data_IF_041535642274
#
_entry.id   IF_041535642274
#
_cell.length_a   1.000
_cell.length_b   1.000
_cell.length_c   1.000
_cell.angle_alpha   90.00
_cell.angle_beta   90.00
_cell.angle_gamma   90.00
#
_symmetry.space_group_name_H-M   'P 1'
#
loop_
_entity.id
_entity.type
_entity.pdbx_description
1 polymer ?
#
# COMPACT_ATOMS: atom_id res chain seq x y z
N UNK A 1 -32.75 27.38 -23.66
CA UNK A 1 -32.52 28.22 -21.65
C UNK A 1 -31.75 27.38 -21.44
N UNK A 2 -30.82 27.22 -20.82
CA UNK A 2 -30.27 26.25 -19.72
C UNK A 2 -30.30 26.22 -18.38
N UNK A 3 -31.43 25.36 -17.74
CA UNK A 3 -32.37 24.84 -16.90
C UNK A 3 -30.75 23.89 -16.05
N UNK A 4 -29.67 24.95 -15.55
CA UNK A 4 -28.64 24.30 -14.64
C UNK A 4 -29.33 24.14 -13.56
N UNK A 5 -29.51 22.59 -13.05
CA UNK A 5 -29.54 22.32 -11.89
C UNK A 5 -28.10 21.72 -11.37
N UNK A 6 -27.32 22.48 -11.20
CA UNK A 6 -26.21 22.33 -10.17
C UNK A 6 -26.23 21.86 -8.84
N UNK A 7 -26.67 20.54 -8.49
CA UNK A 7 -26.62 19.75 -7.58
C UNK A 7 -25.42 20.29 -7.34
N UNK A 8 -24.79 21.05 -6.73
CA UNK A 8 -22.86 20.14 -6.07
C UNK A 8 -23.40 19.60 -4.74
N UNK A 9 -23.03 17.93 -5.34
CA UNK A 9 -23.21 17.75 -3.18
C UNK A 9 -21.21 17.07 -3.00
N UNK A 10 -21.36 17.72 -2.44
CA UNK A 10 -19.66 17.97 -1.74
C UNK A 10 -19.93 16.57 -0.46
N UNK A 11 -19.08 15.95 -0.61
CA UNK A 11 -18.65 14.30 0.14
C UNK A 11 -17.10 15.07 0.76
N UNK A 12 -17.29 14.82 2.14
CA UNK A 12 -16.04 14.51 3.07
C UNK A 12 -15.31 13.84 2.59
N UNK A 13 -13.24 14.12 2.00
CA UNK A 13 -12.82 13.12 2.17
C UNK A 13 -11.88 12.86 3.53
N UNK A 14 -12.46 13.87 4.31
CA UNK A 14 -11.44 14.33 6.09
C UNK A 14 -10.47 15.10 5.75
N UNK A 15 -9.88 15.28 7.14
CA UNK A 15 -8.47 16.66 7.03
C UNK A 15 -7.52 16.27 7.72
N UNK A 16 -6.10 16.73 7.29
CA UNK A 16 -4.88 16.64 8.16
C UNK A 16 -4.83 18.31 8.25
N UNK A 17 -3.72 18.09 9.61
CA UNK A 17 -2.54 19.10 10.02
C UNK A 17 -1.07 18.72 9.18
N UNK A 18 -1.31 19.61 7.98
CA UNK A 18 0.62 19.38 7.42
C UNK A 18 1.02 20.56 7.82
N UNK A 19 2.13 20.44 8.15
CA UNK A 19 3.80 21.48 8.41
C UNK A 19 2.93 22.87 8.55
N UNK A 20 1.72 23.09 9.79
CA UNK A 20 1.41 24.02 10.56
C UNK A 20 0.06 24.49 9.25
N UNK A 21 -0.22 24.19 8.41
CA UNK A 21 -1.77 24.20 7.10
C UNK A 21 -2.52 23.31 7.65
N UNK A 22 -3.86 23.65 8.18
CA UNK A 22 -5.21 22.31 7.66
C UNK A 22 -5.07 22.26 6.60
N UNK A 23 -5.49 21.15 6.03
CA UNK A 23 -5.77 20.59 4.66
C UNK A 23 -7.16 19.62 4.53
N UNK A 24 -7.75 20.26 3.73
CA UNK A 24 -8.90 19.44 3.51
C UNK A 24 -9.22 19.07 3.01
N UNK A 25 -9.99 18.04 2.21
CA UNK A 25 -10.22 17.23 1.33
C UNK A 25 -11.67 16.84 0.82
N UNK A 26 -12.49 17.36 -0.15
CA UNK A 26 -13.56 16.75 -0.23
C UNK A 26 -13.69 16.68 -2.12
N UNK A 27 -14.74 15.58 -2.06
CA UNK A 27 -15.65 15.27 -3.32
C UNK A 27 -16.46 15.93 -3.73
N UNK A 28 -16.23 16.20 -5.07
CA UNK A 28 -17.31 17.21 -5.50
C UNK A 28 -18.17 16.39 -6.78
N UNK A 29 -19.53 16.59 -6.75
CA UNK A 29 -19.23 15.97 -8.18
C UNK A 29 -20.67 16.80 -9.23
N UNK A 30 -20.56 17.79 -10.58
CA UNK A 30 -21.48 18.28 -11.27
C UNK A 30 -22.23 17.93 -11.81
N UNK A 31 -24.09 17.42 -12.27
CA UNK A 31 -24.33 17.20 -13.62
C UNK A 31 -25.29 17.93 -14.41
N UNK A 32 -24.53 18.24 -15.49
CA UNK A 32 -25.20 19.36 -16.36
C UNK A 32 -25.92 18.64 -16.89
N UNK A 33 -27.65 19.15 -17.12
CA UNK A 33 -28.52 18.42 -18.49
C UNK A 33 -28.75 19.93 -19.09
N UNK A 34 -28.47 19.68 -20.09
CA UNK A 34 -28.85 20.74 -21.31
C UNK A 34 -29.34 20.51 -22.41
N UNK A 35 -30.34 21.13 -22.89
CA UNK A 35 -31.16 20.89 -24.33
C UNK A 35 -30.38 20.69 -26.04
N UNK A 36 -28.79 20.61 -25.34
CA UNK A 36 -27.68 20.83 -26.36
C UNK A 36 -27.37 18.66 -27.33
N UNK A 37 -26.63 18.39 -28.31
CA UNK A 37 -26.39 17.51 -28.70
C UNK A 37 -25.98 16.54 -26.88
N UNK A 38 -24.97 17.06 -26.52
CA UNK A 38 -25.16 15.91 -25.33
C UNK A 38 -25.61 16.63 -24.14
N UNK A 39 -27.01 15.94 -23.98
CA UNK A 39 -27.87 16.84 -23.33
C UNK A 39 -27.75 16.14 -21.34
N UNK A 40 -26.54 15.25 -21.51
CA UNK A 40 -26.11 15.31 -20.33
C UNK A 40 -24.42 15.08 -20.20
N UNK A 41 -23.99 16.01 -19.15
CA UNK A 41 -22.60 16.07 -19.08
C UNK A 41 -22.80 15.82 -17.56
N UNK A 42 -21.59 15.16 -16.65
CA UNK A 42 -21.06 14.82 -15.57
C UNK A 42 -19.57 15.37 -15.42
N UNK A 43 -19.10 15.99 -14.61
CA UNK A 43 -17.93 16.06 -13.66
C UNK A 43 -18.20 15.60 -12.38
N UNK A 44 -16.49 14.93 -12.14
CA UNK A 44 -16.27 14.73 -10.79
C UNK A 44 -14.91 15.41 -10.45
N UNK A 45 -15.12 16.08 -9.08
CA UNK A 45 -13.22 16.77 -8.76
C UNK A 45 -13.31 16.44 -7.03
N UNK A 46 -12.07 16.36 -6.96
CA UNK A 46 -11.43 16.94 -5.76
C UNK A 46 -11.03 17.70 -5.36
N UNK A 47 -11.83 18.63 -4.71
CA UNK A 47 -11.27 19.82 -4.08
C UNK A 47 -10.59 19.78 -2.95
N UNK A 48 -9.25 20.18 -2.73
CA UNK A 48 -8.03 20.69 -1.23
C UNK A 48 -8.16 22.06 -1.29
N UNK A 49 -8.77 22.37 -0.09
CA UNK A 49 -8.98 23.48 0.58
C UNK A 49 -7.84 23.67 1.68
N UNK A 50 -6.98 24.60 1.83
CA UNK A 50 -6.09 24.92 2.66
C UNK A 50 -6.86 25.97 3.65
N UNK A 51 -6.52 25.76 4.97
CA UNK A 51 -6.82 26.81 5.98
C UNK A 51 -6.23 28.08 5.54
N UNK A 52 -5.11 28.45 5.46
CA UNK A 52 -4.21 29.71 5.42
C UNK A 52 -3.15 29.73 4.08
N UNK A 53 -2.70 31.05 3.65
CA UNK A 53 -1.67 31.06 2.15
C UNK A 53 -0.73 30.36 2.34
N UNK A 54 -0.77 29.45 1.13
CA UNK A 54 0.31 28.66 0.87
C UNK A 54 1.17 28.87 -0.57
N UNK A 55 2.48 28.10 -0.49
CA UNK A 55 3.04 28.49 -1.75
C UNK A 55 2.71 27.54 -2.65
N UNK A 56 3.53 27.88 -4.06
CA UNK A 56 2.87 26.87 -5.31
C UNK A 56 3.71 25.12 -4.77
N UNK A 57 4.98 25.13 -4.37
CA UNK A 57 5.37 24.30 -4.01
C UNK A 57 5.07 23.27 -2.60
N UNK A 58 4.12 23.81 -1.76
CA UNK A 58 3.39 23.13 -1.04
C UNK A 58 1.94 22.58 -1.39
N UNK A 59 1.42 23.09 -2.71
CA UNK A 59 0.11 23.13 -3.54
C UNK A 59 0.78 21.79 -4.66
N UNK A 60 1.98 21.79 -4.86
CA UNK A 60 3.29 20.64 -5.86
C UNK A 60 3.12 19.29 -4.94
N UNK A 61 3.43 19.64 -3.34
CA UNK A 61 3.24 18.56 -2.49
C UNK A 61 2.16 17.86 -2.00
N UNK A 62 1.05 18.53 -2.42
CA UNK A 62 -0.19 18.00 -1.91
C UNK A 62 -1.05 17.43 -2.71
N UNK A 63 -0.54 17.36 -4.02
CA UNK A 63 -0.89 17.40 -5.64
C UNK A 63 -0.30 15.89 -5.39
N UNK A 64 1.28 15.82 -5.37
CA UNK A 64 1.56 14.60 -5.63
C UNK A 64 1.10 13.60 -4.44
N UNK A 65 0.94 14.22 -3.18
CA UNK A 65 -0.24 12.78 -2.61
C UNK A 65 -1.33 12.66 -2.42
N UNK A 66 -1.93 13.49 -3.40
CA UNK A 66 -3.68 13.15 -3.96
C UNK A 66 -3.41 11.63 -4.98
N UNK A 67 -1.88 12.59 -5.92
CA UNK A 67 -1.76 11.51 -6.94
C UNK A 67 -1.14 10.06 -6.66
N UNK A 68 -0.52 9.74 -5.45
CA UNK A 68 -0.21 8.93 -4.86
C UNK A 68 -1.43 7.78 -4.35
N UNK A 69 -1.80 8.57 -3.92
CA UNK A 69 -3.34 8.38 -3.28
C UNK A 69 -4.49 7.78 -4.32
N UNK A 70 -4.28 8.10 -5.37
CA UNK A 70 -5.53 7.46 -6.22
C UNK A 70 -4.93 6.54 -6.77
N UNK A 71 -3.08 6.23 -7.27
CA UNK A 71 -2.42 5.13 -7.46
C UNK A 71 -2.86 3.53 -6.58
N UNK A 72 -2.70 3.97 -5.48
CA UNK A 72 -3.19 3.33 -4.22
C UNK A 72 -4.47 2.72 -4.44
N UNK A 73 -5.38 3.52 -3.73
CA UNK A 73 -6.99 3.15 -4.18
C UNK A 73 -7.73 2.64 -5.31
N UNK A 74 -6.48 2.70 -6.37
CA UNK A 74 -7.06 2.14 -7.84
C UNK A 74 -6.00 0.65 -8.59
N UNK A 75 -4.92 0.81 -7.60
CA UNK A 75 -4.01 0.27 -7.79
C UNK A 75 -3.06 -0.37 -8.98
N UNK A 76 -2.56 0.84 -9.66
CA UNK A 76 -2.01 1.13 -10.96
C UNK A 76 -1.51 2.57 -11.29
N UNK A 77 -0.69 2.72 -12.06
CA UNK A 77 0.59 3.93 -12.38
C UNK A 77 -0.61 4.72 -13.70
N UNK A 78 -1.18 3.99 -14.23
CA UNK A 78 -1.95 4.91 -15.52
C UNK A 78 -2.99 5.87 -14.85
N UNK A 79 -2.89 6.84 -13.74
CA UNK A 79 -3.83 7.72 -13.15
C UNK A 79 -3.61 9.16 -14.17
N UNK A 80 -4.50 9.58 -14.44
CA UNK A 80 -4.56 10.59 -15.37
C UNK A 80 -6.01 11.61 -14.69
N UNK A 81 -5.66 12.80 -14.49
CA UNK A 81 -6.41 13.98 -14.27
C UNK A 81 -6.47 14.62 -15.16
N UNK A 82 -7.99 14.88 -15.90
CA UNK A 82 -8.00 15.95 -16.52
C UNK A 82 -8.05 17.25 -16.59
N UNK A 83 -7.97 17.44 -15.54
CA UNK A 83 -8.00 19.26 -15.38
C UNK A 83 -7.35 19.26 -13.95
N UNK A 84 -6.01 20.00 -13.73
CA UNK A 84 -5.77 20.66 -12.55
C UNK A 84 -5.77 21.97 -12.22
N UNK A 85 -6.84 22.67 -11.66
CA UNK A 85 -7.22 23.94 -11.20
C UNK A 85 -6.81 24.55 -10.13
N UNK A 86 -6.23 25.99 -10.07
CA UNK A 86 -5.94 26.65 -8.74
C UNK A 86 -7.06 28.20 -8.71
N UNK A 87 -7.95 28.15 -7.65
CA UNK A 87 -8.50 28.40 -7.67
C UNK A 87 -8.56 29.44 -6.46
N UNK A 88 -9.21 30.87 -6.34
CA UNK A 88 -9.99 30.91 -4.92
C UNK A 88 -11.57 31.44 -4.50
N UNK A 89 -11.67 31.78 -3.08
CA UNK A 89 -13.34 31.69 -3.06
C UNK A 89 -13.19 33.09 -3.00
N UNK A 90 -13.84 34.08 -3.94
CA UNK A 90 -14.27 35.47 -3.91
C UNK A 90 -15.25 35.50 -2.86
N UNK A 91 -15.48 37.01 -2.26
CA UNK A 91 -16.73 37.58 -1.49
C UNK A 91 -17.92 37.02 -1.95
N UNK A 92 -17.58 36.07 -3.00
CA UNK A 92 -19.93 35.79 -3.36
C UNK A 92 -19.43 34.73 -2.83
N UNK A 93 -19.01 33.59 -2.55
CA UNK A 93 -18.58 32.27 -2.60
C UNK A 93 -18.88 31.89 -4.27
N UNK A 94 -18.19 32.34 -4.82
CA UNK A 94 -17.68 31.73 -6.33
C UNK A 94 -16.37 31.58 -6.46
N UNK A 95 -16.53 30.71 -7.59
CA UNK A 95 -14.39 29.95 -7.68
C UNK A 95 -14.10 31.16 -8.25
N UNK A 96 -12.90 31.92 -8.60
CA UNK A 96 -12.49 32.50 -9.07
C UNK A 96 -11.00 31.76 -9.43
N UNK A 97 -11.03 31.45 -10.67
CA UNK A 97 -10.16 30.61 -11.13
C UNK A 97 -8.93 31.30 -11.74
N UNK A 98 -7.85 31.77 -11.18
CA UNK A 98 -6.54 32.08 -11.55
C UNK A 98 -5.21 31.49 -12.40
N UNK A 99 -5.52 29.92 -12.32
CA UNK A 99 -4.11 29.35 -12.58
C UNK A 99 -4.65 27.65 -13.30
N UNK A 100 -3.81 26.77 -14.36
CA UNK A 100 -3.78 25.62 -14.52
C UNK A 100 -2.71 24.97 -13.83
N UNK A 101 -2.22 23.63 -13.32
CA UNK A 101 -1.41 23.15 -13.41
C UNK A 101 -1.21 21.76 -14.62
N UNK A 102 -0.25 21.91 -14.56
CA UNK A 102 0.08 20.61 -15.91
C UNK A 102 1.10 19.93 -15.51
N UNK A 103 0.82 18.39 -15.02
CA UNK A 103 2.07 17.96 -14.70
C UNK A 103 2.37 17.02 -16.11
N UNK A 104 3.89 17.10 -16.21
CA UNK A 104 3.85 17.08 -17.62
C UNK A 104 4.57 15.31 -17.36
N UNK A 105 4.46 14.69 -16.26
CA UNK A 105 5.08 13.12 -15.85
C UNK A 105 3.84 12.05 -16.48
N UNK A 106 3.26 12.60 -17.36
CA UNK A 106 2.29 11.61 -17.31
C UNK A 106 2.61 10.03 -18.25
N UNK A 107 2.13 8.82 -17.55
CA UNK A 107 2.76 7.50 -17.91
C UNK A 107 1.71 7.79 -20.16
N UNK A 108 2.42 7.02 -20.62
CA UNK A 108 1.64 7.26 -22.03
C UNK A 108 1.02 6.11 -21.83
N UNK A 109 0.66 5.22 -21.46
CA UNK A 109 -0.04 3.79 -21.72
C UNK A 109 -1.63 4.54 -20.95
N UNK A 110 -2.73 4.51 -22.13
CA UNK A 110 -4.02 4.97 -21.67
C UNK A 110 -4.78 3.29 -20.86
N UNK A 111 -5.41 3.32 -19.77
CA UNK A 111 -6.21 2.15 -19.47
C UNK A 111 -7.33 1.71 -20.18
N UNK A 112 -7.06 0.55 -20.75
CA UNK A 112 -8.03 -0.40 -21.51
C UNK A 112 -8.57 -1.37 -21.08
N UNK A 113 -8.62 -1.62 -19.84
CA UNK A 113 -9.58 -2.90 -19.08
C UNK A 113 -11.20 -2.34 -19.23
N UNK A 114 -11.84 -2.72 -19.28
CA UNK A 114 -13.11 -2.56 -18.64
C UNK A 114 -13.57 -2.40 -18.07
N UNK A 115 -12.91 -3.27 -16.70
CA UNK A 115 -13.10 -3.70 -15.34
C UNK A 115 -12.66 -2.37 -14.29
N UNK A 116 -11.87 -1.64 -14.91
CA UNK A 116 -11.23 -0.37 -14.66
C UNK A 116 -12.16 0.70 -13.70
N UNK A 117 -13.15 0.37 -13.55
CA UNK A 117 -14.26 1.16 -12.96
C UNK A 117 -14.69 0.41 -11.64
N UNK A 118 -14.34 -1.13 -11.54
CA UNK A 118 -14.42 -1.44 -10.81
C UNK A 118 -13.57 -2.54 -9.99
N UNK A 119 -12.29 -2.14 -10.06
CA UNK A 119 -11.31 -2.07 -9.49
C UNK A 119 -10.47 -0.99 -8.64
N UNK A 120 -11.57 -0.52 -7.87
CA UNK A 120 -11.23 0.39 -7.04
C UNK A 120 -11.95 0.51 -5.59
N UNK A 121 -11.02 0.86 -4.12
CA UNK A 121 -11.77 1.06 -3.40
C UNK A 121 -12.47 2.35 -3.46
N UNK A 122 -13.47 2.15 -3.02
CA UNK A 122 -14.79 3.31 -2.82
C UNK A 122 -14.67 3.83 -1.79
N UNK A 123 -15.47 4.95 -1.86
CA UNK A 123 -16.18 6.05 -0.53
C UNK A 123 -16.30 5.21 0.44
N UNK A 124 -17.38 4.14 0.37
CA UNK A 124 -17.83 3.19 0.87
C UNK A 124 -16.58 2.64 2.51
N UNK A 125 -15.49 2.17 1.66
CA UNK A 125 -14.27 1.77 2.21
C UNK A 125 -13.46 2.73 2.76
N UNK A 126 -13.33 3.64 2.06
CA UNK A 126 -12.05 4.82 2.55
C UNK A 126 -13.04 5.80 3.29
N UNK A 127 -14.12 6.10 2.73
CA UNK A 127 -14.59 7.77 3.39
C UNK A 127 -13.47 8.99 3.36
N UNK A 128 -13.91 9.30 4.98
CA UNK A 128 -13.02 10.55 5.29
C UNK A 128 -11.52 9.81 5.67
N UNK A 129 -10.89 8.88 5.68
CA UNK A 129 -9.61 8.26 5.63
C UNK A 129 -8.97 8.54 4.54
N UNK A 130 -9.28 8.92 3.60
CA UNK A 130 -8.92 9.39 2.46
C UNK A 130 -7.93 10.56 2.97
N UNK A 131 -8.28 10.91 3.43
CA UNK A 131 -7.05 12.12 3.83
C UNK A 131 -6.12 11.29 4.95
N UNK A 132 -6.13 11.00 5.57
CA UNK A 132 -4.82 9.59 6.51
C UNK A 132 -4.13 9.49 5.50
N UNK A 133 -4.68 8.29 4.58
CA UNK A 133 -4.02 7.85 3.28
C UNK A 133 -3.18 8.94 2.77
N UNK A 134 -3.92 10.31 2.35
CA UNK A 134 -3.20 11.24 1.95
C UNK A 134 -1.76 11.84 2.00
N UNK A 135 -2.29 11.57 3.74
CA UNK A 135 -0.75 12.29 4.80
C UNK A 135 -0.15 10.93 4.98
N UNK A 136 -0.12 9.51 4.98
CA UNK A 136 0.69 8.48 4.81
C UNK A 136 1.58 8.90 3.73
N UNK A 137 1.25 9.38 2.39
CA UNK A 137 2.20 9.89 1.00
C UNK A 137 2.78 10.94 1.15
N UNK A 138 2.25 12.17 2.29
CA UNK A 138 3.17 13.31 2.48
C UNK A 138 4.09 12.79 3.32
N UNK A 139 4.41 11.80 4.85
CA UNK A 139 5.26 11.32 5.54
C UNK A 139 6.17 10.22 4.80
N UNK A 140 5.79 9.93 3.23
CA UNK A 140 6.69 9.40 2.58
C UNK A 140 7.31 7.82 3.43
N UNK A 141 6.18 7.49 3.88
CA UNK A 141 6.02 6.42 4.61
C UNK A 141 5.64 5.18 3.83
N UNK A 142 4.60 5.12 2.69
CA UNK A 142 4.05 4.29 2.02
C UNK A 142 4.88 3.72 0.59
N UNK A 143 5.13 2.89 0.57
CA UNK A 143 6.11 2.37 -1.03
C UNK A 143 4.85 1.65 -2.03
N UNK A 144 4.63 2.74 -3.44
CA UNK A 144 4.10 2.26 -4.38
C UNK A 144 4.81 1.43 -5.81
N UNK A 145 6.10 1.42 -5.87
CA UNK A 145 7.10 1.35 -6.96
C UNK A 145 6.37 -0.14 -7.60
N UNK A 146 5.94 -1.04 -6.72
CA UNK A 146 5.38 -2.14 -6.92
C UNK A 146 4.14 -2.59 -7.68
N UNK A 147 3.31 -1.52 -7.75
CA UNK A 147 2.51 -1.18 -8.55
C UNK A 147 2.11 -1.43 -10.15
N UNK A 148 1.06 -2.20 -10.41
CA UNK A 148 1.57 -2.08 -12.43
C UNK A 148 1.07 -1.36 -12.87
N UNK A 149 1.78 -1.48 -14.10
CA UNK A 149 1.20 0.28 -15.50
C UNK A 149 -0.10 0.34 -15.37
N UNK A 150 -0.67 -1.09 -15.39
CA UNK A 150 -2.21 -0.53 -16.07
C UNK A 150 -3.10 -2.04 -15.79
N UNK A 151 -4.17 -2.15 -15.69
CA UNK A 151 -4.87 -3.51 -15.31
C UNK A 151 -4.48 -4.74 -15.61
N UNK A 152 -3.96 -4.55 -17.05
CA UNK A 152 -4.22 -5.36 -18.02
C UNK A 152 -2.85 -6.30 -17.67
N UNK A 153 -1.71 -5.63 -16.75
CA UNK A 153 -0.51 -6.09 -16.30
C UNK A 153 -0.45 -6.57 -14.46
N UNK A 154 -1.79 -6.56 -14.17
CA UNK A 154 -1.88 -7.30 -12.66
C UNK A 154 -1.31 -8.13 -12.50
N UNK A 155 -0.81 -9.14 -13.46
CA UNK A 155 -0.97 -10.59 -13.43
C UNK A 155 0.17 -11.19 -14.05
N UNK A 156 1.04 -9.46 -14.54
CA UNK A 156 2.49 -9.70 -14.79
C UNK A 156 3.35 -9.58 -13.82
N UNK A 157 3.89 -10.48 -13.27
CA UNK A 157 5.31 -10.17 -12.56
C UNK A 157 6.92 -10.53 -13.20
N UNK A 158 7.11 -9.12 -12.92
CA UNK A 158 8.75 -9.43 -13.56
C UNK A 158 9.45 -9.21 -12.28
N UNK A 159 10.87 -9.56 -12.35
CA UNK A 159 11.83 -10.13 -11.27
C UNK A 159 12.00 -8.70 -10.50
N UNK A 160 11.73 -7.42 -11.30
CA UNK A 160 11.59 -5.77 -10.67
C UNK A 160 10.63 -5.43 -9.99
N UNK A 161 9.28 -5.89 -10.34
CA UNK A 161 8.15 -5.75 -9.41
C UNK A 161 7.85 -6.90 -8.07
N UNK A 162 8.58 -8.39 -8.75
CA UNK A 162 8.89 -9.21 -7.42
C UNK A 162 9.58 -8.39 -6.12
N UNK A 163 10.44 -8.00 -6.55
CA UNK A 163 11.77 -7.32 -5.60
C UNK A 163 10.99 -6.16 -5.25
N UNK A 164 10.53 -5.22 -5.74
CA UNK A 164 9.22 -4.38 -5.41
C UNK A 164 8.19 -4.75 -4.24
N UNK A 165 7.42 -5.79 -4.07
CA UNK A 165 6.46 -6.40 -3.96
C UNK A 165 7.76 -6.65 -2.46
N UNK A 166 8.70 -7.25 -2.65
CA UNK A 166 9.46 -7.50 -0.94
C UNK A 166 9.36 -6.05 -0.33
N UNK A 167 9.88 -5.10 -0.80
CA UNK A 167 10.50 -3.90 -0.50
C UNK A 167 9.25 -2.98 0.16
N UNK A 168 8.42 -3.32 -0.67
CA UNK A 168 6.62 -2.52 0.13
C UNK A 168 6.55 -3.47 1.23
N UNK A 169 6.47 -4.76 1.14
CA UNK A 169 6.18 -5.41 2.72
C UNK A 169 7.49 -5.21 3.63
N UNK A 170 8.56 -5.33 3.62
CA UNK A 170 9.43 -4.88 4.65
C UNK A 170 9.07 -3.26 4.89
N UNK A 171 8.89 -2.34 4.20
CA UNK A 171 8.87 -0.86 4.74
C UNK A 171 7.85 -0.31 5.29
N UNK A 172 6.49 -1.26 4.77
CA UNK A 172 5.58 -1.37 5.56
C UNK A 172 5.55 -1.56 7.00
N UNK A 173 5.95 -3.06 6.70
CA UNK A 173 6.25 -3.56 8.49
C UNK A 173 7.56 -2.81 9.48
N UNK A 174 8.33 -2.44 8.68
CA UNK A 174 9.28 -1.34 9.66
C UNK A 174 8.29 -0.04 10.31
N UNK A 175 7.60 -0.07 9.67
CA UNK A 175 6.61 1.30 9.86
C UNK A 175 5.56 1.09 11.13
N UNK A 176 4.81 0.15 10.79
CA UNK A 176 3.32 -0.18 11.77
C UNK A 176 3.91 -1.29 12.93
N UNK A 177 4.98 -2.15 12.30
CA UNK A 177 5.66 -2.91 14.08
C UNK A 177 7.35 -2.86 13.97
N UNK A 178 7.71 -1.49 14.79
CA UNK A 178 9.33 -1.46 14.72
C UNK A 178 9.54 -2.30 15.51
N UNK A 179 10.67 -2.91 15.67
CA UNK A 179 11.05 -4.18 15.77
C UNK A 179 11.22 -4.13 17.87
N UNK A 180 10.12 -4.09 18.13
CA UNK A 180 9.75 -4.79 19.84
C UNK A 180 8.81 -6.00 19.48
N UNK A 181 8.72 -7.29 19.84
CA UNK A 181 7.97 -8.53 19.95
C UNK A 181 7.54 -9.31 18.75
N UNK A 182 8.13 -10.05 18.54
CA UNK A 182 8.22 -11.17 17.52
C UNK A 182 9.04 -12.80 17.49
N UNK A 183 10.04 -12.22 18.42
CA UNK A 183 11.10 -13.64 18.70
C UNK A 183 10.23 -14.09 20.05
N UNK A 184 10.51 -15.60 20.29
CA UNK A 184 10.08 -16.04 21.29
C UNK A 184 11.45 -15.93 22.14
N UNK A 185 11.08 -16.04 23.74
CA UNK A 185 11.95 -15.80 24.76
C UNK A 185 13.37 -16.60 24.24
N UNK A 186 12.91 -18.05 24.18
CA UNK A 186 13.99 -18.83 23.94
C UNK A 186 14.83 -18.70 22.95
N UNK A 187 14.47 -17.70 21.64
CA UNK A 187 15.65 -17.51 20.73
C UNK A 187 16.34 -16.37 21.24
N UNK A 188 15.88 -15.35 21.93
CA UNK A 188 16.12 -14.31 22.51
C UNK A 188 16.98 -14.19 23.54
N UNK A 189 17.27 -15.71 24.74
CA UNK A 189 18.02 -16.50 25.42
C UNK A 189 19.15 -17.02 24.30
N UNK A 190 18.63 -17.51 23.26
CA UNK A 190 19.90 -18.46 22.70
C UNK A 190 20.43 -17.28 21.89
N UNK A 191 20.27 -16.35 21.61
CA UNK A 191 20.86 -15.30 20.49
C UNK A 191 21.63 -14.70 21.74
N UNK A 192 21.08 -14.19 22.95
CA UNK A 192 21.98 -13.67 23.94
C UNK A 192 23.42 -14.82 24.34
N UNK A 193 23.00 -15.60 24.44
CA UNK A 193 24.21 -16.55 24.85
C UNK A 193 25.01 -16.62 24.01
N UNK A 194 24.72 -17.26 22.91
CA UNK A 194 25.90 -17.20 21.68
C UNK A 194 26.36 -15.91 21.20
N UNK A 195 26.00 -14.41 21.58
CA UNK A 195 26.72 -13.23 21.74
C UNK A 195 27.87 -12.93 22.60
N UNK A 196 27.52 -13.79 23.96
CA UNK A 196 28.48 -13.82 25.05
C UNK A 196 29.22 -14.40 25.14
N UNK A 197 28.90 -15.75 24.42
CA UNK A 197 29.92 -16.99 24.22
C UNK A 197 31.10 -16.01 23.14
N UNK A 198 30.81 -15.51 21.77
CA UNK A 198 31.46 -15.02 20.82
C UNK A 198 32.40 -13.82 21.24
N UNK A 199 31.71 -13.00 22.65
CA UNK A 199 32.29 -11.49 22.89
C UNK A 199 33.86 -12.20 23.98
N UNK A 200 33.60 -13.69 24.66
CA UNK A 200 34.38 -14.09 25.63
C UNK A 200 35.76 -14.26 24.43
N UNK A 201 35.23 -15.37 23.05
CA UNK A 201 36.04 -15.53 22.74
C UNK A 201 37.13 -14.55 21.69
N UNK A 202 36.11 -13.33 21.35
CA UNK A 202 37.22 -12.45 20.79
C UNK A 202 37.76 -11.88 22.09
N UNK A 203 37.73 -12.14 22.90
CA UNK A 203 38.69 -10.87 23.78
C UNK A 203 39.52 -12.29 24.22
N UNK A 204 39.69 -13.54 23.63
CA UNK A 204 40.93 -14.04 24.13
C UNK A 204 41.71 -14.29 22.87
N UNK A 205 41.54 -14.38 21.24
CA UNK A 205 42.23 -14.07 20.30
C UNK A 205 42.51 -12.81 19.73
N UNK A 206 43.74 -12.99 18.84
CA UNK A 206 44.26 -12.06 18.15
C UNK A 206 44.53 -12.56 16.78
N UNK A 207 44.92 -11.27 15.98
CA UNK A 207 44.19 -11.66 14.46
C UNK A 207 43.63 -11.56 13.65
N UNK A 208 44.13 -12.19 12.57
CA UNK A 208 42.99 -13.45 11.54
C UNK A 208 41.41 -14.01 12.24
N UNK A 209 41.85 -14.62 13.26
CA UNK A 209 41.01 -15.36 14.20
C UNK A 209 39.98 -14.14 14.65
N UNK A 210 40.53 -13.60 15.20
CA UNK A 210 39.71 -12.05 15.76
C UNK A 210 38.77 -11.83 15.20
N UNK A 211 39.25 -11.49 13.75
CA UNK A 211 38.97 -10.69 13.23
C UNK A 211 37.48 -11.41 12.44
N UNK A 212 37.42 -12.89 12.34
CA UNK A 212 36.45 -14.10 11.71
C UNK A 212 35.32 -14.00 13.12
N UNK A 213 35.92 -14.02 14.25
CA UNK A 213 34.58 -13.77 15.29
C UNK A 213 33.76 -12.72 15.25
N UNK A 214 34.60 -11.23 15.35
CA UNK A 214 33.65 -10.45 15.26
C UNK A 214 33.30 -9.81 14.18
N UNK A 215 33.26 -10.58 12.51
CA UNK A 215 32.14 -10.76 11.77
C UNK A 215 31.05 -11.75 11.69
N UNK A 216 31.45 -12.93 12.36
CA UNK A 216 30.02 -13.27 13.15
C UNK A 216 29.51 -13.27 14.17
N UNK A 217 29.79 -12.43 15.15
CA UNK A 217 28.80 -11.64 16.17
C UNK A 217 28.40 -10.67 15.13
N UNK A 218 28.47 -9.68 14.76
CA UNK A 218 27.52 -8.54 13.37
C UNK A 218 26.62 -9.38 12.83
N UNK A 219 27.04 -10.53 12.47
CA UNK A 219 25.71 -11.13 11.88
C UNK A 219 24.81 -11.60 12.78
N UNK A 220 25.37 -12.45 13.56
CA UNK A 220 24.22 -13.23 15.08
C UNK A 220 23.45 -11.96 15.09
N UNK A 221 24.74 -10.84 15.64
CA UNK A 221 23.88 -9.70 16.42
C UNK A 221 22.72 -8.94 15.14
N UNK A 222 22.91 -8.66 14.04
CA UNK A 222 22.43 -8.51 13.07
C UNK A 222 21.08 -9.40 12.55
N UNK A 223 20.98 -10.46 13.02
CA UNK A 223 20.40 -11.58 12.89
C UNK A 223 18.96 -11.07 13.20
N UNK A 224 17.67 -10.59 12.12
CA UNK A 224 16.60 -10.02 12.19
C UNK A 224 15.50 -10.99 12.06
N UNK A 225 14.13 -10.57 12.19
CA UNK A 225 13.26 -11.71 12.10
C UNK A 225 13.23 -12.09 10.54
N UNK A 226 13.20 -13.40 10.15
CA UNK A 226 13.11 -13.79 8.41
C UNK A 226 11.77 -13.20 8.10
N UNK A 227 11.86 -12.97 6.43
CA UNK A 227 10.76 -12.42 5.94
C UNK A 227 9.54 -12.91 6.17
N UNK A 228 10.25 -14.73 6.43
CA UNK A 228 8.85 -15.78 6.37
C UNK A 228 8.17 -15.12 8.16
N UNK A 229 8.75 -15.14 9.23
CA UNK A 229 8.55 -14.52 10.56
C UNK A 229 8.04 -13.49 10.44
N UNK A 230 7.87 -12.53 9.56
CA UNK A 230 7.35 -11.45 9.71
C UNK A 230 6.10 -11.27 9.21
N UNK A 231 6.14 -11.87 7.82
CA UNK A 231 4.66 -12.20 7.01
C UNK A 231 3.98 -12.75 7.90
N UNK A 232 3.91 -13.98 8.99
CA UNK A 232 3.46 -14.80 9.67
C UNK A 232 3.08 -13.96 10.80
N UNK A 233 3.41 -13.64 11.45
CA UNK A 233 3.28 -12.34 12.36
C UNK A 233 2.15 -11.45 11.54
N UNK A 234 2.48 -10.85 10.91
CA UNK A 234 1.50 -9.85 10.66
C UNK A 234 0.05 -10.28 10.04
N UNK A 235 0.09 -11.11 9.30
CA UNK A 235 -0.99 -11.90 8.70
C UNK A 235 -1.39 -12.64 10.16
N UNK A 236 -1.25 -13.25 11.02
CA UNK A 236 -2.17 -13.14 12.73
C UNK A 236 -2.63 -11.62 13.32
N UNK A 237 -1.39 -10.56 12.98
CA UNK A 237 -2.62 -9.73 13.20
C UNK A 237 -3.61 -9.21 12.91
N UNK A 238 -3.39 -9.40 11.28
CA UNK A 238 -4.52 -8.72 10.70
C UNK A 238 -5.42 -10.33 9.90
N UNK A 239 -5.91 -11.30 11.03
CA UNK A 239 -6.21 -12.79 10.57
C UNK A 239 -7.70 -12.91 9.96
N UNK A 240 -8.58 -11.80 11.52
CA UNK A 240 -10.03 -11.29 10.59
C UNK A 240 -9.86 -10.56 8.97
N UNK A 241 -9.29 -9.95 9.01
CA UNK A 241 -9.02 -9.47 7.57
C UNK A 241 -9.05 -10.38 6.20
N UNK A 242 -7.36 -11.17 6.74
CA UNK A 242 -6.83 -11.79 5.61
C UNK A 242 -7.48 -12.88 5.30
N UNK A 243 -8.24 -13.82 6.30
CA UNK A 243 -8.62 -15.41 6.30
C UNK A 243 -9.79 -15.69 5.43
N UNK A 244 -11.06 -14.98 4.31
CA UNK A 244 -11.43 -14.82 3.28
C UNK A 244 -10.33 -15.22 2.15
N UNK A 245 -9.29 -14.34 2.21
CA UNK A 245 -8.31 -14.46 1.12
C UNK A 245 -7.65 -15.62 1.10
N UNK A 246 -7.29 -15.83 2.73
CA UNK A 246 -6.06 -16.82 2.72
C UNK A 246 -6.90 -18.28 2.34
N UNK A 247 -8.41 -18.51 2.98
CA UNK A 247 -9.10 -19.79 2.07
C UNK A 247 -9.36 -19.74 0.64
N UNK A 248 -9.57 -18.13 0.03
CA UNK A 248 -9.61 -18.63 -0.98
C UNK A 248 -8.39 -18.66 -1.72
N UNK A 249 -7.08 -18.43 -1.79
CA UNK A 249 -6.13 -18.31 -2.66
C UNK A 249 -5.08 -19.97 -2.10
N UNK A 250 -5.36 -20.61 -0.95
CA UNK A 250 -4.79 -22.09 0.14
C UNK A 250 -5.61 -23.04 0.38
N UNK A 251 -7.14 -22.81 0.74
CA UNK A 251 -8.17 -23.30 0.86
C UNK A 251 -8.30 -23.34 2.38
N UNK A 252 -9.41 -23.98 3.11
CA UNK A 252 -9.64 -23.92 4.25
C UNK A 252 -9.02 -24.74 5.28
N UNK A 253 -8.18 -25.62 4.48
CA UNK A 253 -6.82 -25.91 5.78
C UNK A 253 -5.47 -25.52 5.71
N UNK A 254 -5.93 -24.07 5.02
CA UNK A 254 -4.68 -23.13 5.08
C UNK A 254 -3.81 -23.13 6.08
N UNK A 255 -4.28 -23.10 7.34
CA UNK A 255 -3.62 -23.02 9.05
C UNK A 255 -3.32 -24.47 9.44
N UNK A 256 -3.70 -25.40 8.98
CA UNK A 256 -4.21 -27.05 9.37
C UNK A 256 -2.57 -27.86 8.94
N UNK A 257 -2.03 -28.01 9.78
CA UNK A 257 -0.55 -28.72 9.17
C UNK A 257 -1.10 -30.15 8.52
N UNK A 258 -0.05 -30.06 7.74
CA UNK A 258 0.33 -31.52 6.62
C UNK A 258 1.38 -31.93 7.08
N UNK A 259 2.23 -32.96 7.60
CA UNK A 259 3.74 -32.93 7.70
C UNK A 259 4.74 -32.09 8.01
N UNK A 260 3.86 -32.06 9.23
CA UNK A 260 4.50 -31.29 10.93
C UNK A 260 4.34 -29.08 10.13
N UNK A 261 3.95 -28.90 8.71
CA UNK A 261 3.65 -27.52 8.35
C UNK A 261 2.41 -27.25 7.87
N UNK A 262 2.09 -26.27 8.08
CA UNK A 262 0.53 -25.14 7.42
C UNK A 262 0.87 -25.24 5.60
N UNK A 263 0.23 -24.93 5.05
CA UNK A 263 0.38 -24.44 3.99
C UNK A 263 0.92 -23.13 3.67
N UNK A 264 0.26 -22.23 4.70
CA UNK A 264 0.74 -20.72 4.72
C UNK A 264 1.82 -20.78 5.56
N UNK A 265 2.82 -21.76 6.48
CA UNK A 265 3.69 -21.35 6.67
C UNK A 265 5.24 -22.26 5.71
N UNK A 266 4.28 -23.31 4.61
CA UNK A 266 5.00 -23.37 3.29
C UNK A 266 5.15 -22.18 2.36
N UNK A 267 4.21 -21.93 2.16
CA UNK A 267 4.24 -19.97 1.45
C UNK A 267 5.12 -19.21 2.05
N UNK A 268 5.40 -19.04 3.22
CA UNK A 268 5.64 -18.37 4.19
C UNK A 268 7.19 -18.25 3.52
N UNK A 269 8.04 -19.50 4.13
CA UNK A 269 8.87 -20.56 3.74
C UNK A 269 9.96 -19.92 2.46
N UNK A 270 8.42 -20.35 1.27
CA UNK A 270 9.08 -20.26 -0.20
C UNK A 270 9.06 -19.09 -0.36
N UNK A 271 8.35 -17.84 0.52
CA UNK A 271 8.89 -16.50 -0.23
C UNK A 271 10.30 -16.10 0.39
N UNK A 272 10.29 -16.39 1.67
CA UNK A 272 11.57 -15.75 2.52
C UNK A 272 12.60 -16.13 1.20
N UNK A 273 12.79 -17.70 0.91
CA UNK A 273 13.57 -18.40 0.46
C UNK A 273 13.85 -17.44 -0.94
N UNK A 274 13.04 -17.06 -1.93
CA UNK A 274 12.74 -16.39 -2.72
C UNK A 274 13.91 -14.86 -2.76
N UNK A 275 12.98 -14.40 -1.82
CA UNK A 275 13.44 -13.10 -1.49
C UNK A 275 15.11 -13.21 -1.07
N UNK A 276 15.82 -14.06 -0.68
CA UNK A 276 16.96 -14.36 -0.38
C UNK A 276 17.61 -14.34 -1.97
N UNK A 277 16.92 -15.56 -3.12
CA UNK A 277 17.98 -15.78 -4.12
C UNK A 277 17.64 -13.95 -4.98
N UNK A 278 17.04 -13.40 -4.60
CA UNK A 278 16.79 -11.95 -5.81
C UNK A 278 17.71 -11.05 -5.02
N UNK A 279 17.89 -11.32 -3.33
CA UNK A 279 18.72 -10.23 -3.24
C UNK A 279 20.42 -10.45 -3.00
N UNK A 280 20.44 -11.84 -3.60
CA UNK A 280 21.83 -12.38 -4.00
C UNK A 280 21.83 -12.20 -5.57
N UNK A 281 21.37 -11.83 -5.64
CA UNK A 281 21.33 -11.61 -7.52
C UNK A 281 21.51 -13.16 -8.47
N UNK A 282 20.63 -14.06 -7.57
CA UNK A 282 20.29 -15.30 -8.09
C UNK A 282 19.17 -15.34 -8.88
N UNK A 283 18.52 -15.29 -10.47
CA UNK A 283 17.85 -14.96 -10.89
C UNK A 283 17.20 -16.22 -11.88
N UNK A 284 17.86 -17.37 -11.87
CA UNK A 284 17.92 -18.43 -12.28
C UNK A 284 16.53 -19.57 -11.23
N UNK A 285 15.91 -18.71 -10.91
CA UNK A 285 14.88 -18.77 -10.10
C UNK A 285 13.66 -20.13 -10.76
N UNK A 286 13.37 -21.25 -10.65
CA UNK A 286 12.33 -22.23 -11.12
C UNK A 286 10.60 -21.27 -9.96
N UNK A 287 9.98 -20.59 -10.41
CA UNK A 287 8.98 -20.00 -10.34
C UNK A 287 8.02 -21.58 -10.19
N UNK A 288 7.17 -21.47 -9.44
CA UNK A 288 5.79 -22.54 -9.10
C UNK A 288 4.83 -21.87 -8.71
N UNK A 289 3.42 -22.43 -9.03
CA UNK A 289 2.28 -22.08 -8.19
C UNK A 289 2.10 -21.14 -6.82
N UNK A 290 2.90 -21.79 -5.87
CA UNK A 290 3.32 -21.49 -4.61
C UNK A 290 3.59 -19.52 -4.39
N UNK A 291 4.77 -19.51 -5.98
CA UNK A 291 4.95 -18.19 -5.43
C UNK A 291 4.02 -17.20 -5.81
N UNK A 292 3.24 -17.57 -6.70
CA UNK A 292 1.67 -16.86 -7.71
C UNK A 292 0.94 -16.77 -6.26
N UNK A 293 0.68 -17.40 -5.03
CA UNK A 293 -0.12 -17.67 -4.37
C UNK A 293 0.53 -16.34 -2.91
N UNK A 294 2.17 -16.56 -3.16
CA UNK A 294 2.80 -15.94 -2.07
C UNK A 294 2.72 -14.25 -2.26
N UNK A 295 2.86 -13.69 -3.62
CA UNK A 295 2.68 -12.44 -3.91
C UNK A 295 1.48 -11.88 -4.18
N UNK A 296 0.28 -12.81 -4.20
CA UNK A 296 -0.66 -12.37 -4.34
C UNK A 296 -0.89 -12.14 -2.62
N UNK A 297 -0.88 -12.89 -1.26
CA UNK A 297 -0.92 -12.97 -0.36
C UNK A 297 -0.12 -11.61 0.46
N UNK A 298 0.83 -11.29 -0.17
CA UNK A 298 1.82 -10.01 0.34
C UNK A 298 1.07 -8.86 -0.47
N UNK A 299 0.34 -8.68 -1.67
CA UNK A 299 0.02 -7.91 -1.52
C UNK A 299 -1.19 -7.42 -1.33
N UNK A 300 -2.34 -8.68 -1.07
CA UNK A 300 -3.13 -8.45 -0.16
C UNK A 300 -2.87 -7.78 1.42
N UNK A 301 -2.08 -8.36 2.11
CA UNK A 301 -1.82 -8.18 3.18
C UNK A 301 -1.02 -6.71 3.26
N UNK A 302 -0.46 -6.53 2.26
CA UNK A 302 0.24 -4.56 2.12
C UNK A 302 -1.07 -4.25 2.83
N UNK A 303 -2.07 -3.70 1.78
CA UNK A 303 -3.93 -3.37 1.84
C UNK A 303 -4.32 -3.18 3.45
N UNK A 304 -4.04 -4.30 3.52
CA UNK A 304 -4.73 -4.87 4.90
C UNK A 304 -4.10 -4.19 6.28
N UNK A 305 -2.79 -4.61 6.02
CA UNK A 305 -1.57 -3.79 7.45
C UNK A 305 -2.19 -1.75 7.19
N UNK A 306 -2.13 -1.69 6.00
CA UNK A 306 -2.42 0.20 5.87
C UNK A 306 -3.68 0.73 6.61
N UNK A 307 -4.59 -0.16 5.38
CA UNK A 307 -6.04 0.01 5.92
C UNK A 307 -6.42 -0.09 7.13
N UNK A 308 -5.63 -0.78 8.28
CA UNK A 308 -5.94 -1.54 9.68
C UNK A 308 -6.11 -0.16 10.35
N UNK A 309 -4.47 0.15 9.40
CA UNK A 309 -3.54 1.18 10.39
C UNK A 309 -3.89 2.64 10.64
N UNK A 310 -5.38 2.80 9.19
CA UNK A 310 -5.83 4.08 9.16
C UNK A 310 -7.11 3.74 10.46
N UNK A 311 -7.71 2.50 10.41
CA UNK A 311 -8.95 2.54 11.88
C UNK A 311 -10.03 2.34 11.34
N UNK A 312 -10.13 1.64 9.62
CA UNK A 312 -11.10 1.33 9.19
C UNK A 312 -11.47 0.26 9.23
N UNK A 313 -12.95 -0.18 9.69
CA UNK A 313 -13.35 -1.04 9.66
C UNK A 313 -13.07 -2.53 8.94
N UNK A 314 -12.95 -3.66 9.43
CA UNK A 314 -12.38 -4.63 8.89
C UNK A 314 -13.08 -5.44 7.98
N UNK A 315 -14.78 -5.11 7.97
CA UNK A 315 -15.42 -5.61 7.03
C UNK A 315 -15.52 -4.79 6.10
N UNK A 316 -15.79 -3.74 5.65
CA UNK A 316 -15.23 -2.60 4.96
C UNK A 316 -13.83 -2.87 4.45
N UNK A 317 -12.44 -3.04 4.96
CA UNK A 317 -11.49 -3.45 4.19
C UNK A 317 -11.73 -4.50 3.66
N UNK A 318 -12.03 -5.88 4.00
CA UNK A 318 -12.34 -7.02 3.45
C UNK A 318 -13.36 -6.86 1.90
N UNK A 319 -14.12 -6.07 2.06
CA UNK A 319 -15.09 -5.60 0.65
C UNK A 319 -14.30 -4.27 0.09
N UNK A 320 -13.51 -3.83 -0.03
CA UNK A 320 -12.65 -2.88 -0.75
C UNK A 320 -11.65 -3.70 -1.24
N UNK A 321 -11.25 -5.10 -0.68
CA UNK A 321 -10.21 -6.10 -1.10
C UNK A 321 -10.89 -6.68 -2.29
N UNK A 322 -11.49 -7.47 -1.86
CA UNK A 322 -12.66 -7.98 -2.64
C UNK A 322 -12.40 -7.03 -4.28
N UNK A 323 -12.36 -5.91 -4.37
CA UNK A 323 -13.29 -5.07 -4.95
C UNK A 323 -11.35 -4.87 -5.91
N UNK A 324 -10.43 -4.02 -5.19
CA UNK A 324 -9.83 -3.69 -5.69
C UNK A 324 -8.34 -4.87 -6.37
N UNK A 325 -8.54 -5.89 -5.68
CA UNK A 325 -7.59 -7.19 -5.74
C UNK A 325 -8.31 -7.88 -7.34
N UNK A 326 -9.61 -7.86 -7.55
CA UNK A 326 -10.30 -8.26 -8.13
C UNK A 326 -10.66 -9.75 -8.13
N UNK A 327 -10.99 -10.31 -6.26
CA UNK A 327 -11.45 -11.27 -6.16
C UNK A 327 -12.73 -11.65 -6.53
N UNK A 328 -13.05 -12.88 -6.78
CA UNK A 328 -14.27 -13.27 -7.35
C UNK A 328 -15.44 -14.18 -6.53
N UNK A 329 -14.98 -13.93 -5.34
CA UNK A 329 -16.13 -14.72 -4.09
C UNK A 329 -16.97 -13.32 -3.17
N UNK A 330 -17.52 -13.48 -2.73
CA UNK A 330 -18.59 -12.76 -1.63
C UNK A 330 -18.08 -13.29 -0.51
N UNK A 331 -18.32 -11.84 0.44
CA UNK A 331 -17.73 -12.68 2.16
C UNK A 331 -19.41 -13.43 2.56
N UNK A 332 -19.30 -13.99 3.58
CA UNK A 332 -20.35 -14.72 3.86
C UNK A 332 -21.38 -13.55 4.87
N UNK A 333 -22.80 -13.69 5.26
CA UNK A 333 -23.09 -12.19 5.75
C UNK A 333 -23.22 -12.63 7.44
#
# INVERSE_FOLDING_TARGET
>A
MTVCVNKIIEVPLGKIEWRGTEVVFSAQYTVNQSFSATPLRSSSEIVVTFGNEVSLEFVKEIYTSVFQTFRYITRRNNIVFDSVEVFDINEKNLRDKFGRYYDLRHHREKETNKKMKQRVLTYDCIGEQFAGLAKSFLEGIIYIDHLPDNLDKVNKFGPDRMLFDFVAFEREYANLYPELDVRSDKYLEAKKTALEVLDGLIEQKTGKMKKYLSTFRKRVAADENSLSDRLLSVIKDCETIMKPFLIYELGKGYNVPVDEITPLEDVASKMNTLRNDMAHGNLDIQFDKWHIFGFTIIETLLYAMRLKALGIDERKIQEGLIQVMGYNFSLDR
#
